data_IF_599730391058
#
_entry.id   IF_599730391058
#
_cell.length_a   1.000
_cell.length_b   1.000
_cell.length_c   1.000
_cell.angle_alpha   90.00
_cell.angle_beta   90.00
_cell.angle_gamma   90.00
#
_symmetry.space_group_name_H-M   'P 1'
#
loop_
_entity.id
_entity.type
_entity.pdbx_description
1 polymer ?
#
# COMPACT_ATOMS: atom_id res chain seq x y z
N UNK A 1 -10.87 -19.89 9.78
CA UNK A 1 -11.21 -19.67 8.54
C UNK A 1 -12.09 -18.25 7.54
N UNK A 2 -13.37 -17.82 8.48
CA UNK A 2 -13.62 -16.90 8.11
C UNK A 2 -13.06 -15.07 8.80
N UNK A 3 -12.30 -15.43 9.46
CA UNK A 3 -11.06 -14.55 9.73
C UNK A 3 -10.11 -13.69 9.23
N UNK A 4 -9.95 -14.91 7.79
CA UNK A 4 -8.27 -14.61 7.11
C UNK A 4 -9.32 -14.00 5.98
N UNK A 5 -10.26 -14.34 5.88
CA UNK A 5 -11.26 -13.48 4.55
C UNK A 5 -11.12 -12.48 4.42
N UNK A 6 -11.98 -11.84 5.76
CA UNK A 6 -12.04 -10.55 6.27
C UNK A 6 -10.91 -10.01 6.14
N UNK A 7 -9.75 -9.79 6.39
CA UNK A 7 -7.88 -9.61 6.74
C UNK A 7 -7.75 -9.30 5.05
N UNK A 8 -7.86 -10.05 4.17
CA UNK A 8 -7.84 -10.04 2.76
C UNK A 8 -8.48 -8.83 2.37
N UNK A 9 -9.20 -8.50 2.65
CA UNK A 9 -10.38 -7.64 1.60
C UNK A 9 -9.60 -6.39 2.60
N UNK A 10 -9.14 -6.06 3.70
CA UNK A 10 -8.88 -4.85 4.31
C UNK A 10 -7.78 -4.22 3.53
N UNK A 11 -7.27 -5.54 3.52
CA UNK A 11 -5.41 -5.22 2.42
C UNK A 11 -5.45 -4.65 1.19
N UNK A 12 -6.45 -5.33 0.41
CA UNK A 12 -6.65 -4.87 -0.93
C UNK A 12 -7.60 -3.73 -0.88
N UNK A 13 -7.86 -2.87 0.22
CA UNK A 13 -8.74 -1.78 0.43
C UNK A 13 -7.42 -0.71 0.49
N UNK A 14 -6.32 -1.21 1.76
CA UNK A 14 -5.49 0.12 1.95
C UNK A 14 -4.55 0.36 1.03
N UNK A 15 -3.67 -0.98 0.52
CA UNK A 15 -2.86 -0.69 -0.88
C UNK A 15 -3.59 0.09 -2.05
N UNK A 16 -4.78 0.47 -2.09
CA UNK A 16 -5.33 1.84 -3.19
C UNK A 16 -5.21 2.94 -2.68
N UNK A 17 -5.04 3.12 -1.11
CA UNK A 17 -5.00 4.39 -0.60
C UNK A 17 -3.92 5.65 -1.40
N UNK A 18 -2.94 4.30 -1.38
CA UNK A 18 -1.31 4.76 -2.00
C UNK A 18 -1.32 4.84 -3.70
N UNK A 19 -2.55 4.45 -4.60
CA UNK A 19 -2.44 4.37 -5.86
C UNK A 19 -2.76 5.51 -6.28
N UNK A 20 -3.76 6.58 -5.90
CA UNK A 20 -4.31 7.60 -6.26
C UNK A 20 -3.94 8.70 -6.90
N UNK A 21 -2.42 8.99 -6.17
CA UNK A 21 -1.34 10.00 -6.52
C UNK A 21 -0.72 10.03 -8.02
N UNK A 22 -1.17 8.99 -8.56
CA UNK A 22 -0.54 9.16 -10.29
C UNK A 22 -0.79 9.93 -11.29
N UNK A 23 -2.68 10.53 -10.90
CA UNK A 23 -3.20 10.96 -12.00
C UNK A 23 -2.71 12.80 -12.10
N UNK A 24 -2.90 13.38 -11.21
CA UNK A 24 -2.39 14.73 -11.30
C UNK A 24 -0.75 15.03 -12.14
N UNK A 25 -0.63 14.61 -13.09
CA UNK A 25 0.74 15.19 -13.65
C UNK A 25 0.34 16.92 -14.07
N UNK A 26 0.76 17.71 -13.45
CA UNK A 26 1.16 19.06 -13.66
C UNK A 26 1.06 20.28 -12.62
N UNK A 27 1.70 20.08 -11.94
CA UNK A 27 2.68 21.20 -11.53
C UNK A 27 4.34 21.15 -10.44
N UNK A 28 4.87 21.62 -11.09
CA UNK A 28 6.50 21.63 -10.85
C UNK A 28 6.40 22.74 -9.50
N UNK A 29 6.22 22.35 -8.34
CA UNK A 29 5.96 23.16 -7.00
C UNK A 29 7.44 23.81 -7.38
N UNK A 30 7.80 24.78 -6.78
CA UNK A 30 8.74 25.66 -6.71
C UNK A 30 8.30 25.68 -4.64
N UNK A 31 9.67 25.06 -4.32
CA UNK A 31 10.08 24.92 -3.14
C UNK A 31 10.12 23.23 -2.06
N UNK A 32 9.60 23.17 -1.19
CA UNK A 32 9.67 21.67 -0.21
C UNK A 32 9.58 20.84 -1.25
N UNK A 33 7.57 20.82 -1.89
CA UNK A 33 7.39 19.84 -2.78
C UNK A 33 8.11 19.56 -3.93
N UNK A 34 9.11 20.52 -4.52
CA UNK A 34 9.70 20.33 -5.76
C UNK A 34 10.96 19.56 -5.26
N UNK A 35 11.33 20.06 -3.91
CA UNK A 35 12.67 18.94 -3.66
C UNK A 35 11.84 17.81 -3.40
N UNK A 36 11.07 17.33 -2.72
CA UNK A 36 10.66 15.72 -2.69
C UNK A 36 10.48 15.58 -3.62
N UNK A 37 9.75 15.42 -4.88
CA UNK A 37 9.73 15.59 -6.92
C UNK A 37 11.35 15.11 -6.77
N UNK A 38 11.66 15.83 -6.85
CA UNK A 38 13.23 15.95 -7.32
C UNK A 38 14.18 14.32 -6.40
N UNK A 39 13.82 14.21 -5.27
CA UNK A 39 14.30 13.55 -4.75
C UNK A 39 13.62 11.86 -4.98
N UNK A 40 11.91 11.70 -5.52
CA UNK A 40 11.48 10.68 -6.10
C UNK A 40 11.79 10.24 -7.51
N UNK A 41 12.40 11.52 -8.27
CA UNK A 41 12.54 11.19 -9.48
C UNK A 41 13.87 10.44 -9.65
N UNK A 42 14.68 10.88 -8.87
CA UNK A 42 16.12 10.62 -8.80
C UNK A 42 16.09 8.85 -8.06
N UNK A 43 15.70 8.94 -7.46
CA UNK A 43 14.89 7.51 -7.05
C UNK A 43 14.55 6.37 -8.02
N UNK A 44 13.57 7.14 -9.30
CA UNK A 44 13.26 6.42 -10.27
C UNK A 44 14.49 6.48 -10.95
N UNK A 45 15.75 6.42 -11.41
CA UNK A 45 16.93 6.54 -11.91
C UNK A 45 17.68 5.64 -11.38
N UNK A 46 17.63 4.62 -10.46
CA UNK A 46 18.59 3.89 -10.00
C UNK A 46 18.58 2.79 -10.42
N UNK A 47 19.69 1.83 -10.27
CA UNK A 47 19.57 0.57 -11.42
C UNK A 47 19.01 -0.62 -10.78
N UNK A 48 18.92 -0.69 -9.68
CA UNK A 48 18.08 -1.86 -8.63
C UNK A 48 17.91 -0.81 -7.42
N UNK A 49 16.25 -1.44 -6.36
CA UNK A 49 15.84 -0.74 -5.42
C UNK A 49 15.96 -1.75 -4.41
N UNK A 50 15.92 -1.72 -2.78
CA UNK A 50 15.34 -2.31 -1.94
C UNK A 50 14.51 -1.73 -1.28
N UNK A 51 13.34 -2.43 -1.12
CA UNK A 51 12.19 -1.24 -0.03
C UNK A 51 11.92 -2.14 0.68
N UNK A 52 11.60 -1.60 2.01
CA UNK A 52 10.56 -1.71 2.86
C UNK A 52 9.38 -1.27 3.19
N UNK A 53 8.22 -1.84 3.06
CA UNK A 53 7.29 -1.26 3.61
C UNK A 53 6.27 -1.88 4.21
N UNK A 54 5.94 -0.59 5.62
CA UNK A 54 5.59 -1.56 6.43
C UNK A 54 3.61 -0.81 7.04
N UNK A 55 2.71 -1.18 7.17
CA UNK A 55 1.63 -1.01 7.63
C UNK A 55 1.40 -1.10 8.58
N UNK A 56 0.76 -0.08 9.90
CA UNK A 56 0.05 -0.51 10.91
C UNK A 56 -0.81 0.21 11.41
N UNK A 57 -1.92 -0.61 12.17
CA UNK A 57 -2.94 -0.02 12.76
C UNK A 57 -3.18 -0.27 14.12
N UNK A 58 -3.49 0.97 14.64
CA UNK A 58 -4.04 0.66 16.02
C UNK A 58 -5.59 1.46 16.42
N UNK A 59 -6.29 0.41 17.29
CA UNK A 59 -7.65 0.75 17.53
C UNK A 59 -8.23 -0.02 19.06
N UNK A 60 -8.92 0.91 19.56
CA UNK A 60 -9.07 0.11 20.90
C UNK A 60 -8.43 -0.69 21.88
N UNK A 61 -7.11 -0.59 21.50
CA UNK A 61 -5.97 -1.15 22.33
C UNK A 61 -5.82 -2.75 21.69
N UNK A 62 -6.48 -3.09 20.53
CA UNK A 62 -5.83 -3.76 19.13
C UNK A 62 -5.15 -3.41 18.51
N UNK A 63 -4.09 -3.85 17.80
CA UNK A 63 -2.63 -3.32 16.64
C UNK A 63 -2.89 -4.54 15.96
N UNK A 64 -2.38 -4.25 14.68
CA UNK A 64 -1.64 -5.13 13.50
C UNK A 64 -1.20 -4.69 12.71
N UNK A 65 -0.51 -5.29 11.59
CA UNK A 65 -0.23 -4.92 10.60
C UNK A 65 0.40 -5.40 9.59
N UNK A 66 0.53 -5.40 8.39
CA UNK A 66 1.84 -5.96 7.74
C UNK A 66 3.07 -5.07 7.36
N UNK A 67 3.85 -6.17 6.85
CA UNK A 67 5.51 -5.66 6.28
C UNK A 67 5.56 -6.38 4.66
N UNK A 68 6.18 -6.05 3.89
CA UNK A 68 6.34 -5.98 2.72
C UNK A 68 8.02 -5.70 2.54
N UNK A 69 8.73 -6.64 2.28
CA UNK A 69 9.99 -6.47 1.75
C UNK A 69 10.32 -6.63 0.23
N UNK A 70 10.63 -5.75 -0.95
CA UNK A 70 10.38 -5.44 -2.44
C UNK A 70 12.21 -5.28 -2.56
N UNK A 71 12.86 -6.12 -3.63
CA UNK A 71 13.64 -6.26 -4.65
C UNK A 71 13.18 -5.88 -6.37
N UNK A 72 13.80 -5.08 -6.58
CA UNK A 72 13.55 -4.27 -7.82
C UNK A 72 14.92 -4.39 -9.11
N UNK A 73 15.25 -5.00 -9.92
CA UNK A 73 16.29 -4.28 -11.10
C UNK A 73 14.99 -3.99 -11.77
N UNK A 74 15.09 -2.51 -11.80
CA UNK A 74 14.97 -1.38 -12.37
C UNK A 74 15.53 -1.23 -14.48
N UNK A 75 16.10 -2.18 -14.44
CA UNK A 75 16.85 -1.85 -16.14
C UNK A 75 15.79 -2.74 -16.90
N UNK A 76 15.45 -4.23 -16.11
CA UNK A 76 14.77 -5.39 -16.73
C UNK A 76 13.46 -5.19 -16.34
N UNK A 77 12.80 -4.50 -15.38
CA UNK A 77 11.46 -4.45 -15.03
C UNK A 77 11.27 -5.47 -14.05
N UNK A 78 12.21 -6.59 -13.66
CA UNK A 78 12.10 -7.67 -12.72
C UNK A 78 11.93 -7.25 -11.59
N UNK A 79 10.99 -7.55 -10.33
CA UNK A 79 10.71 -7.34 -8.88
C UNK A 79 10.36 -8.66 -8.47
N UNK A 80 10.42 -8.79 -7.29
CA UNK A 80 10.15 -9.67 -5.86
C UNK A 80 9.68 -8.83 -4.62
N UNK A 81 8.66 -9.37 -3.96
CA UNK A 81 8.30 -8.97 -2.99
C UNK A 81 7.67 -10.00 -2.06
N UNK A 82 7.90 -10.23 -0.95
CA UNK A 82 7.51 -10.78 0.40
C UNK A 82 6.78 -10.17 1.17
N UNK A 83 5.42 -10.44 1.59
CA UNK A 83 4.39 -9.68 2.24
C UNK A 83 4.45 -11.10 3.43
N UNK A 84 4.00 -10.24 5.02
CA UNK A 84 3.63 -10.86 5.89
C UNK A 84 2.86 -10.00 6.88
N UNK A 85 2.27 -10.84 7.49
CA UNK A 85 1.18 -10.28 8.48
C UNK A 85 1.30 -10.54 9.92
N UNK A 86 1.08 -9.62 10.67
CA UNK A 86 1.71 -9.79 12.30
C UNK A 86 0.76 -9.27 12.96
N UNK A 87 0.34 -10.25 13.94
CA UNK A 87 -1.17 -10.57 14.69
C UNK A 87 -0.06 -10.98 16.37
N UNK A 88 -1.24 -11.16 17.05
CA UNK A 88 -1.34 -11.97 18.70
C UNK A 88 -0.09 -12.51 18.47
N UNK A 89 -0.31 -13.97 17.50
CA UNK A 89 0.61 -15.19 17.32
C UNK A 89 1.92 -14.72 16.73
N UNK A 90 2.09 -13.44 16.09
CA UNK A 90 3.61 -13.32 16.03
C UNK A 90 3.25 -12.82 14.26
N UNK A 91 4.75 -12.75 13.66
CA UNK A 91 5.13 -12.26 12.33
C UNK A 91 5.22 -13.28 11.89
N UNK A 92 4.44 -13.66 10.51
CA UNK A 92 4.47 -14.78 9.37
C UNK A 92 4.18 -14.63 8.10
N UNK A 93 5.45 -15.01 6.95
CA UNK A 93 4.69 -14.74 5.89
C UNK A 93 3.44 -15.91 5.16
N UNK A 94 2.94 -14.83 4.73
CA UNK A 94 2.25 -15.66 3.69
C UNK A 94 1.52 -15.20 1.77
N UNK A 95 2.69 -14.15 1.51
CA UNK A 95 2.69 -14.31 0.35
C UNK A 95 4.03 -14.05 -0.27
N UNK A 96 4.47 -14.38 -1.76
CA UNK A 96 5.22 -14.07 -1.84
C UNK A 96 4.88 -13.36 -3.75
N UNK A 97 5.65 -12.36 -4.71
CA UNK A 97 5.68 -12.11 -5.76
C UNK A 97 6.37 -12.30 -6.43
N UNK A 98 6.62 -12.60 -7.88
CA UNK A 98 7.53 -12.25 -8.75
C UNK A 98 6.74 -11.64 -9.85
N UNK A 99 7.21 -10.84 -10.67
CA UNK A 99 7.42 -10.37 -12.06
C UNK A 99 8.82 -10.16 -12.64
N UNK A 100 8.23 -10.72 -13.60
CA UNK A 100 9.09 -11.03 -14.98
C UNK A 100 9.55 -9.45 -16.33
N UNK A 101 8.93 -8.60 -15.25
CA UNK A 101 8.46 -7.38 -16.13
C UNK A 101 7.04 -7.53 -17.05
N UNK A 102 6.85 -8.84 -17.41
CA UNK A 102 5.75 -8.98 -18.31
C UNK A 102 4.60 -9.97 -16.84
N UNK A 103 4.76 -11.20 -16.79
CA UNK A 103 4.46 -11.74 -15.78
C UNK A 103 4.17 -12.24 -14.46
N UNK A 104 3.07 -12.19 -14.05
CA UNK A 104 2.95 -12.01 -12.59
C UNK A 104 3.12 -12.98 -11.84
N UNK A 105 3.72 -13.68 -10.82
CA UNK A 105 3.59 -15.20 -10.30
C UNK A 105 3.37 -14.87 -8.87
N UNK A 106 2.76 -15.66 -8.12
CA UNK A 106 2.01 -15.58 -6.67
C UNK A 106 2.46 -17.17 -5.87
N UNK A 107 3.24 -17.22 -5.12
CA UNK A 107 3.46 -18.14 -3.90
C UNK A 107 2.69 -18.08 -2.63
N UNK A 108 1.81 -18.65 -2.68
CA UNK A 108 0.75 -18.28 -1.14
C UNK A 108 1.14 -19.62 -0.30
N UNK A 109 1.47 -19.14 0.67
CA UNK A 109 1.85 -19.89 1.79
C UNK A 109 1.02 -21.62 2.04
N UNK A 110 -0.09 -20.99 1.96
CA UNK A 110 -0.50 -22.25 1.90
C UNK A 110 -0.90 -23.36 1.39
N UNK A 111 -0.52 -23.01 -0.12
CA UNK A 111 -0.57 -24.09 -1.21
C UNK A 111 0.88 -24.41 -1.44
N UNK A 112 1.74 -23.46 -1.15
CA UNK A 112 2.83 -24.52 -1.70
C UNK A 112 3.78 -24.66 -3.02
N UNK A 113 2.42 -23.77 -3.72
CA UNK A 113 2.79 -23.89 -5.10
C UNK A 113 3.14 -22.23 -5.60
N UNK A 114 3.69 -21.78 -6.69
CA UNK A 114 3.67 -20.64 -7.34
C UNK A 114 2.55 -20.84 -8.58
N UNK A 115 2.10 -19.71 -8.49
CA UNK A 115 0.68 -19.63 -9.73
C UNK A 115 0.71 -18.42 -10.56
N UNK A 116 1.03 -18.33 -11.91
CA UNK A 116 0.91 -17.48 -12.76
C UNK A 116 -0.54 -16.37 -12.69
N UNK A 117 -0.22 -14.86 -12.64
CA UNK A 117 -1.82 -14.29 -12.38
C UNK A 117 -1.82 -13.98 -13.70
N UNK A 118 -3.12 -14.17 -14.14
CA UNK A 118 -3.91 -13.71 -15.53
C UNK A 118 -3.86 -12.29 -15.71
N UNK A 119 -3.35 -11.76 -16.67
CA UNK A 119 -3.68 -10.12 -16.94
C UNK A 119 -4.92 -10.19 -16.17
N UNK A 120 -6.33 -10.28 -16.66
CA UNK A 120 -7.91 -10.33 -16.14
C UNK A 120 -7.44 -9.83 -14.17
N UNK A 121 -6.63 -11.18 -14.01
CA UNK A 121 -6.87 -11.57 -12.23
C UNK A 121 -5.63 -10.08 -12.02
N UNK A 122 -5.03 -8.95 -12.18
CA UNK A 122 -3.97 -8.08 -11.70
C UNK A 122 -4.83 -7.46 -11.29
N UNK A 123 -5.94 -6.88 -11.79
CA UNK A 123 -6.91 -5.80 -10.58
C UNK A 123 -7.20 -5.99 -9.53
N UNK A 124 -6.90 -7.02 -9.28
CA UNK A 124 -7.32 -7.63 -7.99
C UNK A 124 -6.30 -7.46 -6.96
N UNK A 125 -4.84 -8.02 -7.36
CA UNK A 125 -3.46 -8.15 -7.20
C UNK A 125 -2.82 -7.11 -6.37
N UNK A 126 -2.59 -7.15 -4.97
CA UNK A 126 -1.43 -6.24 -4.61
C UNK A 126 -0.23 -6.36 -5.64
N UNK A 127 0.02 -5.51 -6.11
CA UNK A 127 1.91 -5.16 -7.09
C UNK A 127 2.42 -3.85 -6.06
N UNK A 128 3.50 -4.21 -5.62
CA UNK A 128 3.89 -3.39 -4.62
C UNK A 128 4.27 -2.03 -5.78
N UNK A 129 3.63 -0.87 -5.78
CA UNK A 129 3.64 0.22 -6.40
C UNK A 129 4.81 0.84 -5.91
N UNK A 130 5.56 0.78 -6.68
CA UNK A 130 6.86 1.89 -7.43
C UNK A 130 6.43 3.38 -7.58
N UNK A 131 5.39 3.70 -7.87
CA UNK A 131 5.26 4.56 -8.60
C UNK A 131 4.84 5.50 -6.69
N UNK A 132 4.67 5.02 -5.98
CA UNK A 132 4.51 5.46 -3.96
C UNK A 132 5.36 6.41 -3.76
N UNK A 133 6.46 5.70 -4.67
CA UNK A 133 8.03 5.99 -4.47
C UNK A 133 8.51 7.22 -5.59
N UNK A 134 7.74 7.01 -6.75
CA UNK A 134 8.42 7.98 -7.78
C UNK A 134 7.30 9.16 -8.26
N UNK A 135 5.94 9.07 -7.67
CA UNK A 135 5.42 9.88 -8.15
C UNK A 135 4.69 10.72 -6.30
N UNK A 136 4.58 12.41 -6.55
CA UNK A 136 3.96 12.86 -5.25
C UNK A 136 2.71 12.54 -4.93
N UNK A 137 1.99 12.50 -5.75
CA UNK A 137 0.61 12.09 -5.94
C UNK A 137 -1.02 13.08 -5.40
N UNK A 138 0.22 14.54 -5.26
CA UNK A 138 -0.44 15.60 -4.43
C UNK A 138 -0.02 16.60 -5.20
N UNK A 139 -0.28 18.20 -5.23
CA UNK A 139 0.37 19.48 -5.63
C UNK A 139 0.21 20.70 -4.43
N UNK A 140 0.35 21.58 -4.52
CA UNK A 140 0.83 22.11 -3.55
C UNK A 140 -0.60 23.10 -2.92
N UNK A 141 -1.51 22.88 -3.53
CA UNK A 141 -2.81 23.59 -3.03
C UNK A 141 -3.61 21.98 -2.21
N UNK A 142 -3.35 21.09 -2.15
CA UNK A 142 -3.64 19.77 -1.64
C UNK A 142 -3.10 19.99 0.08
N UNK A 143 -1.91 21.02 0.42
CA UNK A 143 -1.31 20.82 1.61
C UNK A 143 -1.68 21.96 2.18
N UNK A 144 -1.51 22.17 3.45
CA UNK A 144 -2.02 22.89 4.51
C UNK A 144 -0.97 23.89 5.34
N UNK A 145 0.03 22.46 5.71
CA UNK A 145 1.16 23.48 6.30
C UNK A 145 2.59 22.24 5.78
N UNK A 146 3.58 23.05 5.71
CA UNK A 146 5.02 22.72 5.23
C UNK A 146 5.81 23.07 6.39
N UNK A 147 6.69 21.92 6.61
CA UNK A 147 8.13 22.07 7.73
C UNK A 147 9.27 21.34 6.94
N UNK A 148 10.53 21.97 7.11
CA UNK A 148 11.52 21.60 6.59
C UNK A 148 12.76 21.77 7.73
N UNK A 149 13.00 20.36 7.96
CA UNK A 149 14.94 20.69 8.85
C UNK A 149 15.25 20.11 7.98
N UNK A 150 16.68 20.51 8.31
CA UNK A 150 18.08 19.69 7.76
C UNK A 150 19.29 19.05 9.09
N UNK A 151 19.02 18.09 9.11
CA UNK A 151 20.00 17.03 10.58
C UNK A 151 20.99 15.95 9.47
N UNK A 152 22.32 16.57 9.97
CA UNK A 152 23.58 15.70 9.32
C UNK A 152 23.08 15.44 8.27
N UNK A 153 22.75 16.14 6.89
CA UNK A 153 22.89 16.53 5.96
C UNK A 153 22.02 15.70 4.96
N UNK A 154 21.05 15.05 5.93
CA UNK A 154 19.42 14.52 5.57
C UNK A 154 18.78 15.83 5.66
N UNK A 155 17.42 16.02 4.72
CA UNK A 155 16.23 16.67 4.81
C UNK A 155 15.22 15.85 5.15
N UNK A 156 14.34 16.43 6.07
CA UNK A 156 13.12 15.87 6.20
C UNK A 156 11.99 17.38 6.32
N UNK A 157 11.29 16.49 5.36
CA UNK A 157 9.95 18.21 5.10
C UNK A 157 8.76 17.09 5.45
N UNK A 158 7.64 17.06 6.15
CA UNK A 158 6.60 17.09 7.03
C UNK A 158 5.29 17.72 6.36
N UNK A 159 4.75 17.32 5.99
CA UNK A 159 3.68 17.87 5.48
C UNK A 159 2.04 17.53 5.95
N UNK A 160 1.10 18.29 6.14
CA UNK A 160 -0.12 18.13 6.60
C UNK A 160 -1.52 18.64 5.48
N UNK A 161 -2.11 17.73 5.04
CA UNK A 161 -3.41 17.98 4.27
C UNK A 161 -4.33 18.82 4.74
N UNK A 162 -5.36 19.25 3.34
CA UNK A 162 -6.00 20.18 3.72
C UNK A 162 -6.96 19.03 3.74
N UNK A 163 -8.52 19.32 4.46
CA UNK A 163 -9.55 19.22 4.35
C UNK A 163 -10.65 18.20 3.13
N UNK A 164 -10.01 18.87 2.26
CA UNK A 164 -10.92 18.77 0.58
C UNK A 164 -9.91 17.72 0.14
N UNK A 165 -8.38 17.37 0.42
CA UNK A 165 -7.89 16.53 -0.21
C UNK A 165 -8.37 15.35 0.50
N UNK A 166 -8.27 15.05 1.54
CA UNK A 166 -8.67 14.26 2.75
C UNK A 166 -10.31 13.68 2.04
N UNK A 167 -11.18 14.41 1.80
CA UNK A 167 -12.47 14.33 1.34
C UNK A 167 -12.06 13.69 -0.40
N UNK A 168 -11.94 13.90 -0.88
CA UNK A 168 -11.32 13.64 -2.57
C UNK A 168 -10.49 12.05 -2.47
N UNK A 169 -9.45 11.96 -1.37
CA UNK A 169 -8.97 10.64 -0.54
C UNK A 169 -10.12 9.69 -0.67
N UNK A 170 -10.48 10.50 0.52
CA UNK A 170 -11.38 9.22 0.88
C UNK A 170 -12.45 8.71 -0.61
N UNK A 171 -13.40 9.63 -0.73
CA UNK A 171 -14.13 9.39 -2.13
C UNK A 171 -13.61 8.21 -2.39
N UNK A 172 -12.38 8.39 -3.16
CA UNK A 172 -11.49 7.39 -4.10
C UNK A 172 -11.68 5.89 -3.86
N UNK A 173 -11.29 5.83 -2.12
CA UNK A 173 -11.05 4.63 -1.43
C UNK A 173 -12.79 3.97 -1.72
N UNK A 174 -13.92 4.91 -1.30
CA UNK A 174 -15.34 4.55 -1.47
C UNK A 174 -15.51 3.62 -2.82
N UNK A 175 -15.31 4.11 -3.92
CA UNK A 175 -14.95 3.65 -5.63
C UNK A 175 -14.14 2.74 -5.41
N UNK A 176 -13.14 2.82 -4.56
CA UNK A 176 -12.68 1.27 -5.12
C UNK A 176 -13.28 -0.37 -4.28
N UNK A 177 -13.62 0.24 -3.15
CA UNK A 177 -14.76 -0.45 -2.75
C UNK A 177 -15.74 -0.96 -3.19
N UNK A 178 -16.57 -0.39 -4.07
CA UNK A 178 -17.69 -0.29 -4.50
C UNK A 178 -17.59 -1.21 -5.89
N UNK A 179 -16.16 -1.17 -6.71
CA UNK A 179 -15.48 -1.79 -7.68
C UNK A 179 -15.38 -3.00 -7.33
N UNK A 180 -14.45 -3.40 -6.27
CA UNK A 180 -14.61 -4.82 -5.55
C UNK A 180 -15.99 -5.76 -5.27
N UNK A 181 -16.97 -4.66 -4.53
CA UNK A 181 -17.82 -5.84 -4.50
C UNK A 181 -19.00 -5.82 -5.43
N UNK A 182 -18.54 -4.92 -6.80
CA UNK A 182 -19.65 -4.88 -8.05
C UNK A 182 -18.74 -6.44 -8.30
N UNK A 183 -17.55 -6.34 -8.24
CA UNK A 183 -16.63 -7.93 -8.76
C UNK A 183 -17.33 -8.85 -8.18
N UNK A 184 -17.57 -9.11 -6.70
CA UNK A 184 -18.09 -10.25 -5.87
C UNK A 184 -19.85 -10.51 -6.54
N UNK A 185 -20.45 -9.67 -6.82
CA UNK A 185 -22.00 -9.72 -7.43
C UNK A 185 -21.79 -10.72 -8.35
N UNK A 186 -20.65 -9.90 -9.71
CA UNK A 186 -20.91 -10.83 -10.91
C UNK A 186 -19.85 -12.20 -10.71
N UNK A 187 -19.27 -12.08 -9.88
CA UNK A 187 -18.01 -13.60 -10.11
C UNK A 187 -18.78 -14.57 -9.56
N UNK A 188 -20.19 -14.52 -9.23
CA UNK A 188 -20.89 -15.55 -8.30
C UNK A 188 -20.66 -16.27 -7.01
N UNK A 189 -19.65 -15.12 -6.77
CA UNK A 189 -19.43 -15.43 -5.19
C UNK A 189 -20.48 -15.65 -3.70
N UNK A 190 -20.01 -16.62 -3.54
CA UNK A 190 -21.02 -16.95 -1.83
C UNK A 190 -21.94 -16.27 -1.44
N UNK A 191 -22.85 -16.10 -1.18
CA UNK A 191 -24.50 -14.84 -0.27
C UNK A 191 -22.88 -14.56 0.77
N UNK A 192 -22.43 -15.12 1.77
CA UNK A 192 -22.16 -14.49 2.59
C UNK A 192 -20.61 -13.43 2.15
N UNK A 193 -20.33 -14.06 1.21
CA UNK A 193 -19.14 -12.96 1.04
C UNK A 193 -19.92 -11.81 0.35
N UNK A 194 -20.39 -11.63 -0.53
CA UNK A 194 -21.03 -10.72 -1.35
C UNK A 194 -21.93 -9.69 -0.09
N UNK A 195 -22.74 -10.39 1.05
CA UNK A 195 -22.97 -9.71 2.14
C UNK A 195 -22.32 -8.70 3.03
N UNK A 196 -21.14 -9.17 2.76
CA UNK A 196 -19.92 -8.80 3.87
C UNK A 196 -19.11 -7.60 3.48
N UNK A 197 -19.09 -8.24 1.71
CA UNK A 197 -18.66 -7.05 0.53
C UNK A 197 -19.63 -5.85 0.30
N UNK A 198 -21.16 -5.84 0.74
CA UNK A 198 -22.04 -5.01 0.93
C UNK A 198 -22.03 -4.55 2.36
N UNK A 199 -21.66 -4.78 3.18
CA UNK A 199 -21.50 -4.60 4.42
C UNK A 199 -20.09 -3.34 4.74
N UNK A 200 -19.07 -3.60 3.66
CA UNK A 200 -18.24 -3.24 3.88
C UNK A 200 -18.19 -1.96 2.83
N UNK A 201 -18.55 -1.63 1.88
CA UNK A 201 -19.24 -0.70 1.20
C UNK A 201 -20.41 0.65 1.82
N UNK A 202 -21.31 0.05 3.28
CA UNK A 202 -21.82 0.72 3.65
C UNK A 202 -20.63 1.60 5.08
N UNK A 203 -19.37 0.75 5.38
CA UNK A 203 -19.04 0.94 6.37
C UNK A 203 -18.13 2.35 5.73
N UNK A 204 -17.87 2.04 4.35
CA UNK A 204 -16.56 2.97 3.94
C UNK A 204 -17.57 4.25 3.50
N UNK A 205 -18.97 4.19 3.17
CA UNK A 205 -19.56 5.16 3.39
C UNK A 205 -19.77 6.00 3.99
N UNK A 206 -19.49 5.35 5.28
CA UNK A 206 -19.67 6.15 6.69
C UNK A 206 -18.07 6.54 6.94
N UNK A 207 -17.25 6.07 6.81
CA UNK A 207 -16.03 6.65 7.13
C UNK A 207 -15.40 7.54 6.63
N UNK A 208 -14.36 8.39 7.41
CA UNK A 208 -13.75 9.60 6.88
C UNK A 208 -11.96 9.65 7.09
N UNK A 209 -11.21 10.36 6.56
CA UNK A 209 -9.79 10.40 7.59
C UNK A 209 -10.21 12.35 8.34
N UNK A 210 -9.61 11.91 9.55
CA UNK A 210 -9.73 12.68 10.12
C UNK A 210 -8.79 13.94 10.00
N UNK A 211 -7.24 13.11 9.92
CA UNK A 211 -6.23 14.02 9.70
C UNK A 211 -5.55 13.05 9.36
N UNK A 212 -4.45 13.39 8.22
CA UNK A 212 -2.78 12.83 7.80
C UNK A 212 -2.08 13.83 7.66
N UNK A 213 -0.84 13.33 7.96
CA UNK A 213 0.62 13.83 7.50
C UNK A 213 1.38 12.75 6.86
N UNK A 214 2.34 13.73 6.07
CA UNK A 214 2.93 12.40 5.19
C UNK A 214 4.75 13.41 5.35
N UNK A 215 5.63 12.21 5.85
CA UNK A 215 7.07 12.96 6.04
C UNK A 215 7.78 12.07 5.23
N UNK A 216 8.56 13.03 4.77
CA UNK A 216 9.30 12.75 3.58
C UNK A 216 11.33 12.36 3.77
N UNK A 217 11.90 11.72 4.25
CA UNK A 217 13.41 12.11 4.30
C UNK A 217 13.87 11.63 2.79
N UNK A 218 15.28 12.57 3.44
CA UNK A 218 15.68 12.59 1.87
C UNK A 218 17.23 12.82 1.69
N UNK A 219 18.11 11.94 1.60
CA UNK A 219 19.52 11.54 1.60
C UNK A 219 20.37 12.71 1.52
N UNK A 220 21.60 13.19 1.30
CA UNK A 220 22.52 13.61 0.67
C UNK A 220 22.80 13.61 -0.92
N UNK A 221 22.15 12.64 -1.33
CA UNK A 221 22.34 12.80 -2.69
C UNK A 221 21.34 12.80 -3.74
N UNK A 222 20.17 13.48 -2.73
CA UNK A 222 18.64 13.46 -3.18
C UNK A 222 18.19 12.99 -3.81
N UNK A 223 18.12 11.78 -2.86
CA UNK A 223 17.25 10.66 -2.96
C UNK A 223 16.46 10.91 -1.92
N UNK A 224 15.18 9.82 -2.28
CA UNK A 224 14.29 9.64 -1.29
C UNK A 224 14.82 8.48 -0.55
N UNK A 225 14.01 8.68 0.75
CA UNK A 225 14.92 7.34 1.65
C UNK A 225 13.90 6.98 2.20
N UNK A 226 12.99 7.65 2.82
CA UNK A 226 11.58 7.17 3.27
C UNK A 226 10.35 8.07 3.29
N UNK A 227 9.32 7.52 3.34
CA UNK A 227 7.97 8.28 3.60
C UNK A 227 7.15 7.63 4.52
N UNK A 228 6.78 8.75 5.55
CA UNK A 228 6.04 7.81 6.45
C UNK A 228 4.54 8.82 6.49
N UNK A 229 3.57 7.89 6.17
CA UNK A 229 2.28 8.72 6.60
C UNK A 229 1.00 8.46 8.05
N UNK A 230 1.43 9.20 8.45
CA UNK A 230 0.42 8.95 9.83
C UNK A 230 -1.17 9.31 9.40
N UNK A 231 -1.85 8.52 9.59
CA UNK A 231 -3.58 9.11 9.28
C UNK A 231 -4.74 8.81 10.31
N UNK A 232 -5.31 9.39 10.54
CA UNK A 232 -6.33 9.24 11.45
C UNK A 232 -7.55 8.94 10.73
N UNK A 233 -8.37 7.82 11.33
CA UNK A 233 -9.35 7.08 10.21
C UNK A 233 -10.44 7.11 11.43
N UNK A 234 -11.83 7.16 11.26
CA UNK A 234 -12.98 7.58 11.75
C UNK A 234 -13.70 6.63 10.91
N UNK A 235 -14.08 5.39 11.33
CA UNK A 235 -15.35 4.43 10.87
C UNK A 235 -15.89 3.75 11.77
N UNK A 236 -16.76 3.50 11.31
CA UNK A 236 -18.24 2.70 12.19
C UNK A 236 -17.75 0.95 12.08
N UNK A 237 -17.68 0.50 13.24
CA UNK A 237 -17.23 -0.74 13.49
C UNK A 237 -18.10 -1.70 13.18
N UNK A 238 -17.60 -3.11 12.92
CA UNK A 238 -19.06 -3.87 12.48
C UNK A 238 -18.80 -4.83 13.61
N UNK A 239 -20.20 -4.85 14.38
CA UNK A 239 -20.58 -5.52 15.17
C UNK A 239 -21.83 -7.07 14.51
N UNK A 240 -21.76 -7.45 16.16
CA UNK A 240 -23.05 -8.47 15.16
C UNK A 240 -24.31 -8.67 16.55
N UNK A 241 -25.14 -9.05 16.01
CA UNK A 241 -26.31 -9.14 16.79
C UNK A 241 -26.57 -10.37 17.55
N UNK A 242 -27.18 -10.81 18.22
CA UNK A 242 -27.77 -12.00 18.84
C UNK A 242 -27.94 -12.87 18.05
N UNK A 243 -28.46 -12.54 17.01
CA UNK A 243 -28.97 -13.93 15.99
C UNK A 243 -27.03 -13.99 14.66
N UNK A 244 -26.19 -13.19 15.18
CA UNK A 244 -25.23 -13.65 14.50
C UNK A 244 -25.01 -12.75 13.47
N UNK A 245 -25.91 -11.93 12.92
CA UNK A 245 -25.82 -10.73 11.71
C UNK A 245 -24.91 -9.70 12.13
N UNK A 246 -24.07 -9.32 10.83
CA UNK A 246 -23.11 -8.28 10.80
C UNK A 246 -24.04 -7.19 10.64
N UNK A 247 -23.99 -5.94 11.68
CA UNK A 247 -24.27 -4.73 11.27
C UNK A 247 -22.69 -3.88 11.45
N UNK A 248 -22.99 -2.11 11.19
CA UNK A 248 -22.68 -0.98 11.48
C UNK A 248 -22.76 -0.99 13.13
N UNK A 249 -22.07 -0.75 13.37
CA UNK A 249 -21.75 -0.18 15.35
C UNK A 249 -21.53 1.19 15.35
N UNK A 250 -20.65 2.06 16.93
CA UNK A 250 -20.51 2.63 16.62
C UNK A 250 -19.02 3.79 15.97
N UNK A 251 -18.79 4.53 15.20
CA UNK A 251 -17.37 5.35 15.23
C UNK A 251 -16.86 5.27 15.93
N UNK A 252 -15.69 5.06 15.36
CA UNK A 252 -14.03 4.28 15.97
C UNK A 252 -13.19 4.97 15.26
N UNK A 253 -12.39 5.46 16.44
CA UNK A 253 -10.99 6.51 15.80
C UNK A 253 -9.98 4.90 15.61
N UNK A 254 -9.40 5.25 14.60
CA UNK A 254 -8.29 4.03 13.78
C UNK A 254 -7.29 5.70 13.81
N UNK A 255 -5.99 4.76 14.18
CA UNK A 255 -4.50 5.40 14.35
C UNK A 255 -4.24 4.57 13.03
N UNK A 256 -3.54 4.70 11.89
CA UNK A 256 -2.60 3.84 10.68
C UNK A 256 -1.19 4.78 10.51
N UNK A 257 -0.14 3.92 10.36
CA UNK A 257 0.89 4.12 10.24
C UNK A 257 1.20 3.91 8.82
N UNK A 258 1.86 4.17 8.10
CA UNK A 258 2.30 3.55 6.65
C UNK A 258 3.69 4.34 6.08
N UNK A 259 4.77 3.20 6.33
CA UNK A 259 6.32 3.60 6.45
C UNK A 259 6.42 2.51 4.86
N UNK A 260 6.95 3.37 3.94
CA UNK A 260 8.27 2.75 2.69
C UNK A 260 9.60 3.59 3.14
N UNK A 261 10.46 2.49 3.16
CA UNK A 261 11.89 2.80 3.22
C UNK A 261 12.87 2.16 2.11
N UNK A 262 13.59 2.85 1.34
CA UNK A 262 14.32 2.53 0.46
C UNK A 262 15.69 1.69 1.52
N UNK A 263 15.30 0.63 1.46
CA UNK A 263 16.65 0.67 2.59
C UNK A 263 18.41 0.33 2.04
N UNK A 264 18.24 -0.23 0.59
CA UNK A 264 19.42 -0.17 -0.14
C UNK A 264 18.91 0.31 -1.92
N UNK A 265 19.87 0.86 -2.47
CA UNK A 265 19.62 1.24 -3.85
C UNK A 265 21.35 0.71 -4.59
N UNK A 266 21.61 0.27 -6.02
CA UNK A 266 22.36 0.65 -6.43
C UNK A 266 23.80 -0.40 -6.25
N UNK A 267 23.02 -1.55 -5.72
CA UNK A 267 24.03 -2.78 -5.01
C UNK A 267 23.47 -4.44 -5.65
N UNK A 268 24.77 -4.51 -6.19
CA UNK A 268 24.84 -5.72 -6.76
C UNK A 268 24.06 -7.38 -6.66
N UNK A 269 24.39 -7.14 -5.02
CA UNK A 269 22.96 -8.04 -4.47
C UNK A 269 21.85 -8.06 -4.57
N UNK A 270 21.02 -7.10 -4.79
CA UNK A 270 19.65 -6.74 -5.26
C UNK A 270 19.29 -7.34 -6.35
N UNK A 271 20.01 -6.82 -7.88
CA UNK A 271 19.68 -8.10 -8.93
C UNK A 271 19.77 -9.46 -8.64
N UNK A 272 21.49 -9.89 -7.95
CA UNK A 272 21.46 -11.15 -7.96
C UNK A 272 19.76 -11.87 -7.21
N UNK A 273 19.59 -11.16 -5.85
CA UNK A 273 18.31 -11.80 -5.47
C UNK A 273 17.28 -11.83 -6.74
N UNK A 274 16.66 -10.96 -6.89
CA UNK A 274 15.78 -10.74 -7.97
C UNK A 274 15.69 -12.19 -9.25
N UNK A 275 17.19 -12.04 -9.69
CA UNK A 275 17.82 -13.63 -10.49
C UNK A 275 17.41 -14.77 -9.90
N UNK A 276 17.55 -14.50 -8.83
CA UNK A 276 17.35 -15.77 -8.41
C UNK A 276 15.91 -16.39 -8.08
N UNK A 277 15.33 -15.80 -7.80
CA UNK A 277 13.91 -16.07 -7.72
C UNK A 277 13.67 -16.50 -9.21
N UNK A 278 13.83 -15.62 -10.13
CA UNK A 278 13.29 -15.90 -11.71
C UNK A 278 13.53 -16.68 -11.99
N UNK A 279 15.28 -17.43 -11.84
CA UNK A 279 15.49 -19.11 -12.22
C UNK A 279 14.44 -19.86 -11.57
N UNK A 280 14.03 -19.74 -10.56
CA UNK A 280 13.73 -20.97 -9.32
C UNK A 280 11.75 -20.56 -9.82
N UNK A 281 11.56 -19.91 -9.88
CA UNK A 281 9.73 -19.59 -10.54
C UNK A 281 9.91 -20.21 -11.97
N UNK A 282 11.04 -19.92 -13.08
CA UNK A 282 11.29 -20.75 -14.42
C UNK A 282 11.16 -22.08 -13.87
N UNK A 283 12.15 -22.73 -13.14
CA UNK A 283 12.20 -24.33 -13.14
C UNK A 283 10.91 -24.92 -12.29
N UNK A 284 10.05 -23.81 -11.45
CA UNK A 284 8.85 -24.41 -11.09
C UNK A 284 7.97 -24.87 -11.82
N UNK A 285 8.11 -23.61 -13.02
CA UNK A 285 6.71 -23.90 -14.11
C UNK A 285 6.91 -24.11 -15.38
N UNK A 286 8.43 -24.63 -15.54
CA UNK A 286 8.65 -25.96 -16.23
C UNK A 286 8.28 -27.10 -16.08
#
# INVERSE_FOLDING_TARGET
MEKRKLRILTVVVFAGVLIFGALRQNSTGRGELGEIQVAMWNLGKVDNLQLSYEYRWKQNGSAGGETMHAWADMLTGDWISEHYTTDEDGTRLYLKQFCDGRDLYHYIDWSGEWEQILPQQRENTVIPDYEMVTDLGYDGTDVEDLERVTEDGAVEITCSFTQEYLEEAWENQVAQVEKSYAFYEKSGADENAVKTAALSVQQHKQAHYEDMTATYVIDENQILRSIEYQITLIMPEITQDLSGNKMLGKDRKMQITVTAEVDRYNQGGIANKVQQYKTLVQEYME
#
